data_IF_584713614219
#
_entry.id   IF_584713614219
#
_cell.length_a   1.000
_cell.length_b   1.000
_cell.length_c   1.000
_cell.angle_alpha   90.00
_cell.angle_beta   90.00
_cell.angle_gamma   90.00
#
_symmetry.space_group_name_H-M   'P 1'
#
loop_
_entity.id
_entity.type
_entity.pdbx_description
1 polymer ?
#
# COMPACT_ATOMS: atom_id res chain seq x y z
N UNK A 1 -41.53 14.45 4.44
CA UNK A 1 -40.77 12.86 3.89
C UNK A 1 -39.54 12.75 4.10
N UNK A 2 -38.98 11.30 4.82
CA UNK A 2 -37.55 10.67 4.85
C UNK A 2 -37.05 10.06 4.16
N UNK A 3 -35.99 10.31 3.96
CA UNK A 3 -34.91 8.93 3.77
C UNK A 3 -33.80 8.81 4.15
N UNK A 4 -34.07 8.47 5.34
CA UNK A 4 -32.58 8.26 6.07
C UNK A 4 -32.02 6.79 5.37
N UNK A 5 -31.35 7.18 4.62
CA UNK A 5 -30.26 5.15 4.00
C UNK A 5 -28.84 5.67 5.24
N UNK A 6 -29.63 4.54 6.74
CA UNK A 6 -29.03 3.94 7.25
C UNK A 6 -27.59 3.11 6.43
N UNK A 7 -26.54 3.55 5.67
CA UNK A 7 -25.63 2.75 5.40
C UNK A 7 -25.06 2.44 6.64
N UNK A 8 -25.19 0.94 7.04
CA UNK A 8 -24.21 1.26 8.22
C UNK A 8 -22.79 0.64 7.74
N UNK A 9 -22.30 1.93 8.25
CA UNK A 9 -20.55 1.64 7.90
C UNK A 9 -20.16 0.77 8.48
N UNK A 10 -19.20 -0.57 8.04
CA UNK A 10 -18.73 -1.34 8.90
C UNK A 10 -17.80 -0.80 9.81
N UNK A 11 -18.06 -0.95 11.00
CA UNK A 11 -17.04 -0.23 12.16
C UNK A 11 -15.38 -0.85 11.47
N UNK A 12 -14.41 -0.43 11.30
CA UNK A 12 -13.37 -0.70 10.96
C UNK A 12 -12.45 -0.27 12.93
N UNK A 13 -12.47 -1.57 12.98
CA UNK A 13 -12.07 -1.21 14.50
C UNK A 13 -10.42 -1.95 14.48
N UNK A 14 -9.42 -1.41 13.52
CA UNK A 14 -8.17 -1.82 13.65
C UNK A 14 -7.50 -0.69 13.63
N UNK A 15 -6.47 -0.57 13.67
CA UNK A 15 -5.36 0.88 13.71
C UNK A 15 -5.51 1.50 12.82
N UNK A 16 -6.23 2.49 12.61
CA UNK A 16 -5.53 3.48 11.31
C UNK A 16 -4.36 3.67 11.24
N UNK A 17 -4.22 3.65 9.91
CA UNK A 17 -2.71 4.79 9.26
C UNK A 17 -2.66 6.05 9.61
N UNK A 18 -1.03 6.29 10.17
CA UNK A 18 -1.03 7.75 10.62
C UNK A 18 -0.82 8.63 8.86
N UNK A 19 -1.34 9.45 8.56
CA UNK A 19 -0.77 10.39 7.82
C UNK A 19 0.50 9.80 6.87
N UNK A 20 1.41 9.69 7.49
CA UNK A 20 2.53 9.75 6.92
C UNK A 20 2.40 8.01 6.00
N UNK A 21 1.86 7.36 6.92
CA UNK A 21 1.39 5.91 6.07
C UNK A 21 0.99 6.02 5.08
N UNK A 22 -0.86 6.66 4.80
CA UNK A 22 -1.22 6.75 3.95
C UNK A 22 -0.37 7.42 2.76
N UNK A 23 0.56 8.07 3.08
CA UNK A 23 1.02 9.10 1.81
C UNK A 23 2.05 8.04 1.15
N UNK A 24 3.32 7.47 1.98
CA UNK A 24 4.12 5.97 1.70
C UNK A 24 3.10 5.05 0.89
N UNK A 25 2.13 4.86 1.70
CA UNK A 25 1.51 3.26 0.79
C UNK A 25 0.89 4.06 -0.65
N UNK A 26 0.11 5.39 -1.29
CA UNK A 26 -0.23 5.81 -1.92
C UNK A 26 1.24 5.79 -3.05
N UNK A 27 2.23 6.76 -2.28
CA UNK A 27 3.17 6.62 -3.54
C UNK A 27 3.76 5.64 -4.23
N UNK A 28 4.28 4.13 -2.99
CA UNK A 28 4.47 2.88 -3.65
C UNK A 28 3.52 1.93 -4.80
N UNK A 29 2.02 2.75 -4.40
CA UNK A 29 1.30 1.90 -5.10
C UNK A 29 1.27 2.65 -6.51
N UNK A 30 1.65 3.90 -6.65
CA UNK A 30 1.21 4.98 -7.97
C UNK A 30 2.47 4.76 -8.86
N UNK A 31 3.97 4.14 -8.39
CA UNK A 31 4.82 3.60 -8.55
C UNK A 31 4.98 2.59 -9.21
N UNK A 32 4.25 1.50 -8.07
CA UNK A 32 4.16 -0.24 -8.91
C UNK A 32 3.31 0.04 -10.21
N UNK A 33 1.55 0.94 -9.95
CA UNK A 33 1.15 0.53 -11.01
C UNK A 33 1.95 1.40 -12.47
N UNK A 34 2.73 2.03 -12.27
CA UNK A 34 3.17 3.17 -13.52
C UNK A 34 4.44 2.06 -14.06
N UNK A 35 5.08 1.12 -13.17
CA UNK A 35 5.57 0.33 -13.59
C UNK A 35 5.53 -0.90 -14.24
N UNK A 36 4.48 -1.57 -13.40
CA UNK A 36 3.92 -3.35 -13.78
C UNK A 36 2.33 -3.19 -14.10
N UNK A 37 1.78 -2.17 -14.05
CA UNK A 37 0.41 -2.09 -14.99
C UNK A 37 -0.54 -2.78 -13.27
N UNK A 38 -2.06 -2.42 -13.41
CA UNK A 38 -2.40 -2.65 -12.02
C UNK A 38 -1.80 -4.17 -11.74
N UNK A 39 -2.31 -5.11 -12.31
CA UNK A 39 -2.16 -6.32 -12.14
C UNK A 39 -1.38 -7.18 -11.31
N UNK A 40 0.35 -6.41 -12.02
CA UNK A 40 1.00 -6.82 -11.35
C UNK A 40 1.93 -5.61 -10.35
N UNK A 41 1.28 -4.92 -10.40
CA UNK A 41 1.15 -4.08 -9.24
C UNK A 41 0.99 -4.45 -7.71
N UNK A 42 -0.49 -5.22 -8.06
CA UNK A 42 -0.99 -5.68 -6.72
C UNK A 42 -0.26 -7.33 -6.43
N UNK A 43 0.08 -7.59 -7.70
CA UNK A 43 0.71 -8.95 -7.13
C UNK A 43 1.91 -8.72 -6.27
N UNK A 44 3.02 -7.64 -6.55
CA UNK A 44 4.36 -7.64 -6.29
C UNK A 44 3.96 -6.71 -5.07
N UNK A 45 2.97 -5.93 -4.62
CA UNK A 45 3.06 -5.14 -3.16
C UNK A 45 2.58 -6.08 -2.02
N UNK A 46 1.68 -7.39 -2.59
CA UNK A 46 1.09 -8.22 -1.66
C UNK A 46 2.14 -9.26 -1.36
N UNK A 47 2.42 -9.92 -2.19
CA UNK A 47 3.63 -10.78 -2.64
C UNK A 47 4.59 -10.93 -1.36
N UNK A 48 5.41 -12.14 -1.40
CA UNK A 48 6.57 -12.28 -0.46
C UNK A 48 7.69 -11.32 -1.33
N UNK A 49 8.60 -10.64 -1.08
CA UNK A 49 9.89 -10.32 -1.08
C UNK A 49 10.95 -10.58 -0.41
N UNK A 50 11.41 -11.87 -0.92
CA UNK A 50 12.90 -12.02 -0.28
C UNK A 50 13.89 -11.28 0.22
N UNK A 51 14.30 -10.27 -0.42
CA UNK A 51 15.35 -9.01 -0.35
C UNK A 51 14.99 -8.13 0.58
N UNK A 52 13.63 -7.86 0.62
CA UNK A 52 12.66 -7.42 1.78
C UNK A 52 12.55 -8.08 3.22
N UNK A 53 12.46 -8.95 3.14
CA UNK A 53 12.17 -9.94 4.29
C UNK A 53 10.59 -9.69 4.93
N UNK A 54 9.76 -9.53 3.86
CA UNK A 54 8.46 -9.61 3.78
C UNK A 54 7.62 -8.69 2.87
N UNK A 55 6.34 -8.46 3.08
CA UNK A 55 5.60 -8.18 1.74
C UNK A 55 5.82 -6.21 1.66
N UNK A 56 6.07 -6.48 0.65
CA UNK A 56 6.39 -4.66 0.17
C UNK A 56 5.81 -3.42 0.31
N UNK A 57 4.21 -3.88 0.48
CA UNK A 57 3.50 -2.64 1.04
C UNK A 57 3.91 -2.82 2.33
N UNK A 58 3.86 -3.44 3.34
CA UNK A 58 3.95 -3.63 4.41
C UNK A 58 5.20 -2.87 4.97
N UNK A 59 6.33 -3.22 4.36
CA UNK A 59 7.45 -2.61 4.17
C UNK A 59 7.50 -1.41 4.07
N UNK A 60 7.12 -0.89 2.57
CA UNK A 60 7.03 0.76 2.30
C UNK A 60 5.86 1.29 3.64
N UNK A 61 5.07 1.29 3.74
CA UNK A 61 4.17 1.73 5.12
C UNK A 61 4.80 2.25 6.76
N UNK A 62 5.85 0.65 7.04
CA UNK A 62 6.16 0.88 8.31
C UNK A 62 7.65 2.17 8.52
N UNK A 63 8.02 2.36 7.09
CA UNK A 63 8.99 3.37 7.35
C UNK A 63 9.43 4.18 6.21
N UNK A 64 9.70 5.36 6.14
CA UNK A 64 10.69 6.41 4.97
C UNK A 64 11.94 5.45 4.31
N UNK A 65 12.70 4.52 5.08
CA UNK A 65 13.54 3.74 4.52
C UNK A 65 13.22 2.44 4.25
N UNK A 66 11.96 1.91 4.52
CA UNK A 66 11.35 0.58 3.70
C UNK A 66 10.69 1.26 2.63
N UNK A 67 10.16 2.15 2.23
CA UNK A 67 10.05 2.80 0.67
C UNK A 67 10.84 2.66 -0.05
N UNK A 68 12.27 3.09 0.61
CA UNK A 68 13.01 3.78 -0.94
C UNK A 68 13.75 2.36 -0.72
N UNK A 69 13.85 1.16 -0.19
CA UNK A 69 14.04 -0.03 -0.74
C UNK A 69 13.04 -0.73 -1.70
N UNK A 70 11.84 -0.07 -1.64
CA UNK A 70 10.79 -1.27 -2.23
C UNK A 70 11.33 -0.31 -3.81
N UNK A 71 11.46 1.14 -3.42
CA UNK A 71 11.54 2.16 -4.89
C UNK A 71 12.68 1.26 -5.88
N UNK A 72 13.87 0.75 -5.06
CA UNK A 72 14.84 0.34 -5.44
C UNK A 72 14.68 -0.91 -6.61
N UNK A 73 13.70 -1.44 -5.95
CA UNK A 73 13.70 -2.83 -6.39
C UNK A 73 12.71 -2.54 -7.51
N UNK A 74 11.67 -1.62 -7.81
CA UNK A 74 10.90 -1.44 -8.75
C UNK A 74 12.02 -0.88 -9.58
N UNK A 75 12.59 0.35 -9.28
CA UNK A 75 13.64 0.80 -10.63
C UNK A 75 14.32 -0.44 -11.17
N UNK A 76 14.81 -1.91 -10.98
CA UNK A 76 15.22 -2.83 -10.96
C UNK A 76 14.67 -3.52 -12.04
N UNK A 77 12.88 -4.02 -11.69
CA UNK A 77 12.67 -4.62 -12.36
C UNK A 77 12.22 -4.05 -14.01
#
# INVERSE_FOLDING_TARGET
MSILIKRAGRRFDGPYLSSDQIERQGHILELAIARLGSQGAIAFLNGEEPGLGGRPLDIAVKSSSGLEAVKRILEEL
#
